data_IF_619200856186
#
_entry.id   IF_619200856186
#
_cell.length_a   1.000
_cell.length_b   1.000
_cell.length_c   1.000
_cell.angle_alpha   90.00
_cell.angle_beta   90.00
_cell.angle_gamma   90.00
#
_symmetry.space_group_name_H-M   'P 1'
#
loop_
_entity.id
_entity.type
_entity.pdbx_description
1 polymer ?
#
# COMPACT_ATOMS: atom_id res chain seq x y z
N UNK A 1 29.11 6.65 6.37
CA UNK A 1 28.81 7.06 5.24
C UNK A 1 27.77 8.26 5.21
N UNK A 2 27.54 9.12 5.40
CA UNK A 2 26.78 10.32 5.66
C UNK A 2 25.80 10.09 4.24
N UNK A 3 24.37 9.83 5.05
CA UNK A 3 22.78 9.84 4.15
C UNK A 3 23.03 11.47 4.18
N UNK A 4 22.96 11.65 2.54
CA UNK A 4 22.24 13.04 1.86
C UNK A 4 21.05 13.14 1.95
N UNK A 5 20.42 14.25 3.51
CA UNK A 5 19.38 14.20 4.01
C UNK A 5 18.89 15.90 3.73
N UNK A 6 17.87 15.92 3.35
CA UNK A 6 17.75 17.28 3.51
C UNK A 6 15.97 17.41 4.79
N UNK A 7 16.21 18.56 5.77
CA UNK A 7 15.40 18.79 6.07
C UNK A 7 14.16 18.96 5.70
N UNK A 8 12.64 18.39 6.34
CA UNK A 8 11.56 18.38 5.95
C UNK A 8 10.65 18.74 6.82
N UNK A 9 10.23 20.15 6.55
CA UNK A 9 9.00 20.66 7.92
C UNK A 9 7.82 21.05 7.22
N UNK A 10 6.84 20.11 7.88
CA UNK A 10 5.17 19.59 7.88
C UNK A 10 4.55 20.71 9.06
N UNK A 11 3.55 21.43 8.17
CA UNK A 11 2.31 21.70 9.68
C UNK A 11 1.31 20.88 9.27
N UNK A 12 0.81 20.10 10.81
CA UNK A 12 0.20 19.50 10.95
C UNK A 12 -0.93 20.01 12.21
N UNK A 13 -2.13 19.59 12.03
CA UNK A 13 -3.36 20.03 12.80
C UNK A 13 -2.94 19.02 14.57
N UNK A 14 -2.60 19.92 15.55
CA UNK A 14 -2.96 19.27 16.93
C UNK A 14 -3.01 17.99 16.90
N UNK A 15 -4.08 17.67 16.57
CA UNK A 15 -5.25 16.12 16.38
C UNK A 15 -4.46 14.74 15.76
N UNK A 16 -4.28 15.54 14.56
CA UNK A 16 -3.23 14.67 13.51
C UNK A 16 -2.11 14.49 14.07
N UNK A 17 -0.90 15.18 14.59
CA UNK A 17 -0.03 15.18 15.13
C UNK A 17 0.34 13.77 16.20
N UNK A 18 -0.42 14.12 16.95
CA UNK A 18 -0.93 12.24 18.22
C UNK A 18 -1.54 11.22 17.15
N UNK A 19 -2.43 11.67 16.28
CA UNK A 19 -2.32 10.38 15.68
C UNK A 19 -1.74 9.51 14.72
N UNK A 20 -0.57 10.29 14.25
CA UNK A 20 0.02 10.20 13.38
C UNK A 20 1.75 9.75 14.14
N UNK A 21 1.34 9.79 15.79
CA UNK A 21 2.23 9.47 16.81
C UNK A 21 2.05 8.01 17.20
N UNK A 22 0.93 8.13 17.43
CA UNK A 22 -0.06 6.54 17.53
C UNK A 22 0.21 5.65 16.33
N UNK A 23 -0.08 5.61 15.32
CA UNK A 23 0.13 5.02 13.94
C UNK A 23 1.50 4.36 14.05
N UNK A 24 2.91 5.28 13.39
CA UNK A 24 4.07 5.09 14.00
C UNK A 24 4.40 4.09 14.92
N UNK A 25 4.64 3.99 16.00
CA UNK A 25 4.14 3.48 17.41
C UNK A 25 3.29 1.86 17.33
N UNK A 26 2.15 1.66 16.69
CA UNK A 26 1.82 0.15 16.31
C UNK A 26 2.93 -0.02 15.49
N UNK A 27 3.85 0.57 14.50
CA UNK A 27 4.26 -0.04 13.22
C UNK A 27 5.49 -0.37 13.47
N UNK A 28 6.10 -0.21 15.23
CA UNK A 28 7.59 0.24 15.74
C UNK A 28 8.07 1.23 14.46
N UNK A 29 7.82 1.61 14.41
CA UNK A 29 8.61 3.33 13.42
C UNK A 29 8.56 4.27 14.34
N UNK A 30 9.65 5.35 13.71
CA UNK A 30 9.28 6.95 14.44
C UNK A 30 8.77 7.66 13.28
N UNK A 31 8.26 8.76 14.11
CA UNK A 31 7.33 9.58 12.84
C UNK A 31 8.20 10.25 11.20
N UNK A 32 9.44 9.74 11.28
CA UNK A 32 10.56 10.06 9.93
C UNK A 32 9.81 8.80 9.44
N UNK A 33 10.51 7.95 9.61
CA UNK A 33 9.86 6.64 9.30
C UNK A 33 9.12 6.66 8.61
N UNK A 34 7.94 6.38 9.50
CA UNK A 34 6.15 6.45 8.91
C UNK A 34 5.86 7.44 7.89
N UNK A 35 6.69 8.44 8.19
CA UNK A 35 5.75 9.90 7.06
C UNK A 35 7.11 9.51 5.80
N UNK A 36 8.02 9.16 5.72
CA UNK A 36 9.00 9.08 4.74
C UNK A 36 8.20 7.42 4.03
N UNK A 37 7.96 6.26 4.82
CA UNK A 37 7.74 5.82 3.91
C UNK A 37 6.24 5.97 3.31
N UNK A 38 5.08 6.45 3.90
CA UNK A 38 4.17 6.89 3.80
C UNK A 38 4.08 7.60 1.87
N UNK A 39 5.66 8.86 2.35
CA UNK A 39 5.65 9.54 1.05
C UNK A 39 6.12 8.43 -0.33
N UNK A 40 7.16 7.72 -0.01
CA UNK A 40 8.22 7.27 -0.79
C UNK A 40 7.38 6.17 -1.72
N UNK A 41 5.99 4.98 -0.95
CA UNK A 41 5.52 4.74 -1.71
C UNK A 41 4.34 5.59 -2.90
N UNK A 42 4.33 6.86 -2.71
CA UNK A 42 3.94 7.29 -3.53
C UNK A 42 4.56 8.57 -4.80
N UNK A 43 5.67 8.90 -4.27
CA UNK A 43 6.94 9.30 -5.14
C UNK A 43 7.57 8.52 -6.20
N UNK A 44 7.56 6.69 -5.79
CA UNK A 44 8.59 6.16 -6.11
C UNK A 44 7.71 4.74 -6.14
N UNK A 45 6.16 4.67 -6.91
CA UNK A 45 5.39 3.55 -6.97
C UNK A 45 5.98 2.45 -7.67
N UNK A 46 7.07 1.68 -7.05
CA UNK A 46 7.86 0.71 -7.49
C UNK A 46 7.19 -0.30 -8.43
N UNK A 47 6.04 -0.68 -7.94
CA UNK A 47 4.90 -1.05 -8.69
C UNK A 47 3.31 -0.61 -9.22
N UNK A 48 4.02 0.35 -10.29
CA UNK A 48 3.09 0.70 -11.46
C UNK A 48 2.40 -0.73 -11.92
N UNK A 49 1.03 -0.80 -12.00
CA UNK A 49 0.56 -2.34 -12.63
C UNK A 49 0.64 -2.53 -13.95
N UNK A 50 1.74 -2.98 -14.92
CA UNK A 50 1.66 -3.28 -16.04
C UNK A 50 0.22 -3.22 -17.03
N UNK A 51 0.21 -3.02 -18.20
CA UNK A 51 -1.05 -3.47 -19.15
C UNK A 51 -1.83 -4.12 -18.84
N UNK A 52 -1.67 -5.55 -18.74
CA UNK A 52 -2.09 -6.75 -18.44
C UNK A 52 -2.76 -6.51 -16.51
N UNK A 53 -1.86 -6.27 -15.95
CA UNK A 53 -2.52 -5.99 -14.50
C UNK A 53 -3.75 -4.66 -14.77
N UNK A 54 -3.52 -4.03 -15.03
CA UNK A 54 -4.70 -2.70 -15.48
C UNK A 54 -6.02 -3.43 -16.29
N UNK A 55 -5.70 -4.36 -16.88
CA UNK A 55 -7.13 -4.64 -17.75
C UNK A 55 -7.37 -5.86 -16.37
N UNK A 56 -6.80 -6.60 -16.09
CA UNK A 56 -7.33 -7.74 -15.30
C UNK A 56 -8.57 -6.61 -14.01
N UNK A 57 -7.96 -5.84 -13.81
CA UNK A 57 -8.57 -4.73 -12.64
C UNK A 57 -9.75 -4.25 -13.42
N UNK A 58 -9.74 -3.44 -14.56
CA UNK A 58 -10.64 -3.66 -15.13
C UNK A 58 -12.24 -4.52 -15.60
N UNK A 59 -11.52 -5.38 -15.75
CA UNK A 59 -12.40 -7.10 -16.38
C UNK A 59 -12.96 -7.25 -14.97
N UNK A 60 -12.40 -6.98 -13.67
CA UNK A 60 -12.95 -7.40 -12.02
C UNK A 60 -14.20 -6.34 -11.69
N UNK A 61 -13.52 -4.70 -12.10
CA UNK A 61 -14.85 -3.98 -11.79
C UNK A 61 -15.45 -3.87 -12.75
N UNK A 62 -15.63 -4.10 -13.96
CA UNK A 62 -16.75 -4.65 -14.92
C UNK A 62 -17.04 -6.38 -14.68
N UNK A 63 -17.03 -6.57 -13.82
CA UNK A 63 -17.45 -8.02 -13.33
C UNK A 63 -17.43 -8.96 -14.24
N UNK A 64 -16.85 -9.16 -15.22
CA UNK A 64 -16.14 -9.98 -16.05
C UNK A 64 -15.40 -10.91 -15.70
N UNK A 65 -15.18 -12.09 -16.79
CA UNK A 65 -14.08 -13.06 -16.30
C UNK A 65 -14.35 -13.23 -15.02
N UNK A 66 -15.01 -13.08 -13.56
CA UNK A 66 -14.84 -13.37 -12.76
C UNK A 66 -15.81 -15.27 -12.40
N UNK A 67 -14.27 -16.33 -12.05
CA UNK A 67 -14.89 -17.13 -11.31
C UNK A 67 -15.33 -17.22 -9.99
N UNK A 68 -16.33 -17.88 -9.81
CA UNK A 68 -16.58 -17.97 -8.28
C UNK A 68 -16.38 -19.02 -7.57
N UNK A 69 -15.82 -19.76 -6.34
CA UNK A 69 -15.66 -20.72 -5.57
C UNK A 69 -16.46 -21.12 -4.37
N UNK A 70 -17.36 -21.74 -3.90
CA UNK A 70 -17.97 -22.12 -2.55
C UNK A 70 -17.10 -22.15 -1.39
N UNK A 71 -16.04 -22.64 -1.31
CA UNK A 71 -15.18 -22.89 -0.63
C UNK A 71 -13.92 -22.89 -0.87
N UNK A 72 -12.78 -22.70 0.08
CA UNK A 72 -11.20 -22.78 0.25
C UNK A 72 -11.15 -23.79 -0.97
N UNK A 73 -11.36 -25.25 -0.91
CA UNK A 73 -10.91 -26.15 -1.53
C UNK A 73 -11.31 -26.75 -3.04
N UNK A 74 -12.29 -25.56 -3.18
CA UNK A 74 -12.95 -25.52 -4.77
C UNK A 74 -12.19 -24.52 -5.29
N UNK A 75 -11.60 -23.44 -4.91
CA UNK A 75 -10.74 -22.17 -5.16
C UNK A 75 -9.40 -22.92 -5.73
N UNK A 76 -8.94 -23.92 -4.29
CA UNK A 76 -7.17 -24.56 -4.86
C UNK A 76 -7.64 -25.62 -5.84
N UNK A 77 -8.39 -25.91 -5.97
CA UNK A 77 -9.05 -27.46 -7.24
C UNK A 77 -8.77 -26.28 -8.65
N UNK A 78 -9.41 -25.20 -8.30
CA UNK A 78 -9.49 -24.39 -9.47
C UNK A 78 -8.51 -23.41 -10.16
N UNK A 79 -7.45 -23.53 -9.18
CA UNK A 79 -6.19 -22.61 -9.42
C UNK A 79 -5.01 -23.49 -9.59
N UNK A 80 -5.45 -25.06 -9.71
CA UNK A 80 -4.50 -26.59 -9.45
C UNK A 80 -3.61 -26.29 -8.74
N UNK A 81 -3.43 -25.92 -7.22
CA UNK A 81 -2.60 -25.90 -6.02
C UNK A 81 -3.56 -26.31 -5.39
#
# INVERSE_FOLDING_TARGET
>A
MASRTIRMSIDVPVNDHKRIKALATIKDLTIKEFVTECVHERIYPENIPNSTTKKAIEDIRKKRKLKKAKNVNELFKDLGI
#
